data_IF_117703313516
#
_entry.id   IF_117703313516
#
_cell.length_a   1.000
_cell.length_b   1.000
_cell.length_c   1.000
_cell.angle_alpha   90.00
_cell.angle_beta   90.00
_cell.angle_gamma   90.00
#
_symmetry.space_group_name_H-M   'P 1'
#
loop_
_entity.id
_entity.type
_entity.pdbx_description
1 polymer ?
#
# COMPACT_ATOMS: atom_id res chain seq x y z
N UNK A 1 2.79 23.96 -4.78
CA UNK A 1 2.67 25.01 -3.78
C UNK A 1 2.58 26.14 -4.55
N UNK A 2 3.10 26.66 -5.59
CA UNK A 2 2.88 27.46 -6.34
C UNK A 2 1.42 28.32 -6.78
N UNK A 3 0.24 27.74 -6.56
CA UNK A 3 -0.87 27.42 -6.81
C UNK A 3 -2.16 28.33 -5.68
N UNK A 4 -1.44 27.92 -4.55
CA UNK A 4 -1.81 28.29 -3.26
C UNK A 4 -1.46 30.09 -2.78
N UNK A 5 -0.62 30.41 -3.66
CA UNK A 5 0.15 31.63 -3.24
C UNK A 5 -0.79 32.21 -4.14
N UNK A 6 -0.88 31.85 -5.31
CA UNK A 6 -1.25 32.75 -6.56
C UNK A 6 -3.41 33.07 -6.79
N UNK A 7 -3.34 31.88 -5.68
CA UNK A 7 -5.28 32.06 -5.01
C UNK A 7 -5.39 32.95 -3.78
N UNK A 8 -3.96 33.19 -2.97
CA UNK A 8 -4.24 33.83 -1.93
C UNK A 8 -4.81 35.35 -2.02
N UNK A 9 -6.04 36.16 -1.95
CA UNK A 9 -6.20 37.09 -1.95
C UNK A 9 -6.28 37.57 -0.33
N UNK A 10 -5.58 38.50 0.20
CA UNK A 10 -5.59 39.15 1.46
C UNK A 10 -4.55 38.33 2.38
N UNK A 11 -3.46 37.40 1.72
CA UNK A 11 -2.38 36.96 2.65
C UNK A 11 -3.37 35.87 3.77
N UNK A 12 -4.25 35.32 3.91
CA UNK A 12 -4.45 34.02 4.95
C UNK A 12 -4.94 32.94 3.87
N UNK A 13 -3.81 31.70 4.05
CA UNK A 13 -4.18 31.00 3.41
C UNK A 13 -5.21 29.96 3.69
N UNK A 14 -6.04 29.36 3.27
CA UNK A 14 -7.59 28.57 4.54
C UNK A 14 -6.98 26.92 3.57
N UNK A 15 -7.88 26.35 4.39
CA UNK A 15 -7.52 24.80 3.87
C UNK A 15 -8.30 24.29 2.57
N UNK A 16 -8.85 24.89 1.89
CA UNK A 16 -9.53 25.14 0.87
C UNK A 16 -8.69 25.92 -0.55
N UNK A 17 -7.46 25.97 0.14
CA UNK A 17 -6.52 26.40 -1.35
C UNK A 17 -5.08 25.11 -0.93
N UNK A 18 -5.56 24.28 -0.31
CA UNK A 18 -4.56 23.32 -0.42
C UNK A 18 -4.88 21.99 -1.20
N UNK A 19 -4.80 22.12 -2.34
CA UNK A 19 -4.64 21.06 -3.43
C UNK A 19 -3.47 20.30 -2.68
N UNK A 20 -3.85 19.13 -2.05
CA UNK A 20 -2.87 18.11 -1.95
C UNK A 20 -3.18 17.12 -3.14
N UNK A 21 -1.86 16.58 -3.40
CA UNK A 21 -1.76 15.31 -4.26
C UNK A 21 -2.44 14.55 -3.63
N UNK A 22 -3.04 13.82 -4.88
CA UNK A 22 -3.29 12.81 -4.84
C UNK A 22 -2.19 11.54 -3.38
N UNK A 23 -2.07 11.70 -2.82
CA UNK A 23 -1.63 10.58 -2.00
C UNK A 23 -3.32 10.46 -1.52
N UNK A 24 -3.67 10.07 -2.28
CA UNK A 24 -5.19 9.02 -1.70
C UNK A 24 -3.90 7.63 -1.57
N UNK A 25 -4.98 7.10 -0.14
CA UNK A 25 -4.18 6.19 0.49
C UNK A 25 -4.16 4.95 -0.91
N UNK A 26 -2.60 4.75 -0.64
CA UNK A 26 -2.36 3.44 -1.72
C UNK A 26 -3.53 2.48 -2.24
N UNK A 27 -4.62 2.05 -3.00
CA UNK A 27 -5.45 1.80 -3.18
C UNK A 27 -5.40 0.09 -2.52
N UNK A 28 -4.50 -0.07 -2.26
CA UNK A 28 -4.54 -1.64 -1.49
C UNK A 28 -4.87 -1.58 0.07
N UNK A 29 -3.77 -0.71 0.79
CA UNK A 29 -4.19 -0.84 2.17
C UNK A 29 -5.23 -0.41 3.01
N UNK A 30 -6.19 0.76 2.66
CA UNK A 30 -7.10 1.41 2.92
C UNK A 30 -8.52 0.83 3.24
N UNK A 31 -8.89 -0.56 2.71
CA UNK A 31 -9.73 -1.54 2.52
C UNK A 31 -9.95 -2.90 3.03
N UNK A 32 -8.88 -3.06 4.17
CA UNK A 32 -9.01 -4.07 4.72
C UNK A 32 -9.64 -4.25 5.58
N UNK A 33 -11.00 -5.11 5.50
CA UNK A 33 -12.29 -5.11 6.89
C UNK A 33 -10.79 -5.58 7.81
N UNK A 34 -11.40 -4.98 8.68
CA UNK A 34 -11.35 -5.46 10.55
C UNK A 34 -11.96 -6.06 10.73
N UNK A 35 -12.98 -7.38 10.15
CA UNK A 35 -13.90 -8.10 10.97
C UNK A 35 -12.89 -9.31 11.49
N UNK A 36 -13.24 -9.95 12.66
CA UNK A 36 -13.06 -11.39 13.30
C UNK A 36 -11.82 -11.14 13.91
N UNK A 37 -11.32 -12.32 14.35
CA UNK A 37 -9.86 -12.11 15.08
C UNK A 37 -8.90 -11.16 14.62
N UNK A 38 -7.84 -11.41 15.79
CA UNK A 38 -6.71 -10.36 15.33
C UNK A 38 -5.81 -11.56 14.40
N UNK A 39 -5.42 -12.31 14.33
CA UNK A 39 -5.13 -13.58 13.14
C UNK A 39 -5.34 -13.41 11.83
N UNK A 40 -6.89 -13.13 12.15
CA UNK A 40 -7.50 -12.86 10.34
C UNK A 40 -7.33 -11.81 10.09
N UNK A 41 -7.27 -10.42 10.71
CA UNK A 41 -7.61 -8.95 10.60
C UNK A 41 -5.80 -8.88 9.85
N UNK A 42 -4.66 -9.43 10.71
CA UNK A 42 -3.03 -9.66 10.35
C UNK A 42 -3.00 -10.29 8.90
N UNK A 43 -3.86 -11.72 8.84
CA UNK A 43 -3.46 -12.36 7.64
C UNK A 43 -4.09 -11.66 6.61
N UNK A 44 -5.17 -11.06 6.57
CA UNK A 44 -5.63 -10.19 5.08
C UNK A 44 -4.73 -8.63 4.73
N UNK A 45 -4.37 -8.11 6.22
CA UNK A 45 -3.11 -7.15 5.55
C UNK A 45 -2.39 -7.45 5.48
N UNK A 46 -1.49 -8.49 6.14
CA UNK A 46 -0.36 -9.05 5.32
C UNK A 46 -0.82 -9.63 3.98
N UNK A 47 -1.36 -10.27 3.10
CA UNK A 47 -2.02 -10.77 1.77
C UNK A 47 -2.06 -9.74 1.04
N UNK A 48 -2.96 -8.49 1.19
CA UNK A 48 -2.78 -7.12 0.26
C UNK A 48 -1.82 -6.41 0.21
N UNK A 49 -0.76 -6.47 1.14
CA UNK A 49 0.49 -5.48 1.66
C UNK A 49 1.76 -6.63 0.18
N UNK A 50 1.43 -8.19 0.60
CA UNK A 50 2.20 -9.03 -0.67
C UNK A 50 1.95 -9.05 -1.88
N UNK A 51 0.61 -8.58 -2.13
CA UNK A 51 0.13 -8.63 -3.85
C UNK A 51 0.46 -7.28 -4.06
N UNK A 52 0.02 -6.40 -4.01
CA UNK A 52 0.64 -4.99 -4.05
C UNK A 52 2.03 -4.90 -4.53
N UNK A 53 3.09 -5.61 -3.44
CA UNK A 53 4.55 -5.31 -3.40
C UNK A 53 5.18 -6.45 -4.83
N UNK A 54 4.27 -7.53 -4.82
CA UNK A 54 4.55 -8.36 -5.93
C UNK A 54 4.28 -7.83 -7.37
N UNK A 55 3.05 -7.00 -7.75
CA UNK A 55 3.08 -6.59 -8.92
C UNK A 55 4.40 -5.50 -9.00
N UNK A 56 5.03 -4.83 -8.26
CA UNK A 56 5.92 -3.80 -8.39
C UNK A 56 7.53 -5.04 -8.82
N UNK A 57 7.13 -6.08 -7.77
CA UNK A 57 8.20 -6.94 -7.61
C UNK A 57 8.14 -8.49 -7.87
N UNK A 58 7.67 -9.12 -9.05
CA UNK A 58 7.22 -10.36 -9.49
C UNK A 58 8.22 -11.22 -9.29
N UNK A 59 9.24 -11.06 -8.56
CA UNK A 59 10.14 -12.25 -7.76
C UNK A 59 10.36 -12.48 -6.08
N UNK A 60 10.18 -13.70 -5.60
CA UNK A 60 10.23 -13.81 -4.19
C UNK A 60 11.58 -13.04 -3.56
N UNK A 61 12.35 -13.67 -4.46
CA UNK A 61 14.06 -13.13 -3.56
C UNK A 61 14.02 -11.08 -3.90
N UNK A 62 13.57 -11.01 -4.91
CA UNK A 62 13.37 -9.06 -5.13
C UNK A 62 12.31 -8.78 -3.71
N UNK A 63 11.01 -9.21 -3.45
CA UNK A 63 10.57 -9.50 -2.59
C UNK A 63 10.80 -9.52 -0.85
N UNK A 64 11.79 -10.11 -0.77
CA UNK A 64 12.56 -10.87 0.62
C UNK A 64 13.44 -9.85 0.24
N UNK A 65 14.54 -9.21 -0.20
CA UNK A 65 15.34 -8.48 -0.03
C UNK A 65 15.03 -7.02 0.86
N UNK A 66 13.85 -6.80 -0.42
CA UNK A 66 12.89 -5.45 0.32
C UNK A 66 12.49 -5.52 1.67
N UNK A 67 11.54 -6.77 1.79
CA UNK A 67 11.53 -6.71 3.40
C UNK A 67 12.20 -7.53 5.00
N UNK A 68 13.10 -7.58 4.59
CA UNK A 68 14.47 -7.89 5.23
C UNK A 68 14.49 -8.98 5.96
N UNK A 69 13.46 -9.88 5.11
CA UNK A 69 13.10 -11.76 5.40
C UNK A 69 14.12 -12.37 4.37
N UNK A 70 13.98 -13.69 4.69
CA UNK A 70 14.31 -14.79 3.79
C UNK A 70 13.45 -15.06 2.38
N UNK A 71 13.94 -14.89 1.66
CA UNK A 71 13.64 -15.88 0.52
C UNK A 71 12.57 -16.75 0.46
N UNK A 72 12.70 -17.93 1.41
CA UNK A 72 11.90 -19.10 1.75
C UNK A 72 10.66 -18.61 3.02
N UNK A 73 10.91 -17.58 3.45
CA UNK A 73 9.91 -17.40 4.17
C UNK A 73 8.84 -16.12 3.21
N UNK A 74 9.11 -15.93 2.28
CA UNK A 74 8.26 -14.91 1.56
C UNK A 74 7.45 -15.70 0.36
N UNK A 75 8.43 -17.11 0.27
CA UNK A 75 7.88 -18.10 -0.68
C UNK A 75 6.59 -19.07 -0.21
N UNK A 76 6.88 -19.16 1.26
CA UNK A 76 5.90 -19.84 1.72
C UNK A 76 4.86 -18.90 2.01
N UNK A 77 5.14 -17.24 2.13
CA UNK A 77 3.67 -16.47 2.44
C UNK A 77 2.69 -16.16 1.04
N UNK A 78 3.80 -16.15 0.00
CA UNK A 78 3.03 -16.33 -1.18
C UNK A 78 1.98 -17.58 -1.77
N UNK A 79 2.98 -18.58 -1.12
CA UNK A 79 2.33 -19.98 -2.03
C UNK A 79 0.63 -20.02 -0.32
N UNK A 80 0.46 -19.67 1.03
CA UNK A 80 -0.10 -19.71 1.51
C UNK A 80 -1.43 -18.76 1.09
N UNK A 81 -1.08 -17.50 0.58
CA UNK A 81 -1.81 -16.64 0.31
C UNK A 81 -2.14 -16.64 -1.06
N UNK A 82 -1.66 -17.64 -2.01
CA UNK A 82 -2.29 -18.28 -3.18
C UNK A 82 -2.05 -16.69 -4.09
N UNK A 83 -1.01 -16.22 -3.87
CA UNK A 83 -0.64 -14.60 -4.52
C UNK A 83 0.42 -15.42 -5.40
N UNK A 84 -0.37 -15.46 -6.93
CA UNK A 84 0.43 -15.68 -7.97
C UNK A 84 0.30 -14.75 -9.25
N UNK A 85 1.10 -14.84 -10.10
CA UNK A 85 0.93 -13.41 -11.39
C UNK A 85 -0.02 -13.44 -12.15
N UNK A 86 -1.43 -13.72 -11.80
CA UNK A 86 -2.54 -13.90 -12.27
C UNK A 86 -3.40 -12.76 -12.43
N UNK A 87 -2.99 -11.80 -12.04
CA UNK A 87 -3.93 -10.46 -11.64
C UNK A 87 -3.36 -9.71 -13.42
N UNK A 88 -4.69 -10.31 -13.74
CA UNK A 88 -4.84 -9.60 -15.52
C UNK A 88 -6.18 -8.91 -15.71
#
# INVERSE_FOLDING_TARGET
MFQAVSLCEGGKVQAEHIRLPDYGARPGLADVSLDGDLDAIVGRFERSVLEQLYAQHPSSRQLAKRLGVSHTTIANKLRAYQISQEAK
#
